data_IF_732591032835
#
_entry.id   IF_732591032835
#
_cell.length_a   1.000
_cell.length_b   1.000
_cell.length_c   1.000
_cell.angle_alpha   90.00
_cell.angle_beta   90.00
_cell.angle_gamma   90.00
#
_symmetry.space_group_name_H-M   'P 1'
#
loop_
_entity.id
_entity.type
_entity.pdbx_description
1 polymer ?
#
# COMPACT_ATOMS: atom_id res chain seq x y z
N UNK A 1 14.86 4.62 -15.93
CA UNK A 1 15.29 2.91 -15.27
C UNK A 1 13.84 2.63 -14.89
N UNK A 2 13.34 1.36 -14.52
CA UNK A 2 12.55 0.35 -14.00
C UNK A 2 13.00 -0.11 -12.45
N UNK A 3 12.13 -0.57 -11.83
CA UNK A 3 12.20 -0.98 -10.38
C UNK A 3 12.93 -2.23 -10.77
N UNK A 4 12.65 -3.30 -11.93
CA UNK A 4 13.38 -4.37 -12.04
C UNK A 4 14.89 -4.05 -12.44
N UNK A 5 15.23 -2.93 -12.73
CA UNK A 5 17.13 -2.91 -12.87
C UNK A 5 17.37 -2.55 -12.03
N UNK A 6 17.08 -2.63 -10.61
CA UNK A 6 17.44 -2.56 -9.46
C UNK A 6 17.55 -3.44 -8.46
N UNK A 7 16.61 -5.07 -8.83
CA UNK A 7 16.80 -5.97 -8.13
C UNK A 7 15.53 -6.64 -9.12
N UNK A 8 15.65 -8.02 -8.88
CA UNK A 8 14.72 -8.79 -9.85
C UNK A 8 13.19 -9.10 -9.21
N UNK A 9 12.28 -9.52 -9.78
CA UNK A 9 10.88 -9.77 -9.52
C UNK A 9 11.04 -10.61 -8.06
N UNK A 10 11.97 -11.45 -8.37
CA UNK A 10 11.39 -12.26 -7.04
C UNK A 10 12.24 -11.67 -5.84
N UNK A 11 13.39 -10.80 -5.52
CA UNK A 11 13.79 -9.76 -4.70
C UNK A 11 12.87 -8.94 -4.30
N UNK A 12 11.97 -8.70 -5.04
CA UNK A 12 10.98 -7.43 -4.88
C UNK A 12 10.46 -8.27 -4.06
N UNK A 13 9.30 -9.39 -4.17
CA UNK A 13 8.53 -10.44 -3.77
C UNK A 13 9.01 -10.74 -2.50
N UNK A 14 10.17 -11.15 -2.54
CA UNK A 14 10.76 -11.14 -0.80
C UNK A 14 10.20 -10.23 -0.02
N UNK A 15 10.68 -8.82 -0.42
CA UNK A 15 10.83 -7.82 0.63
C UNK A 15 8.80 -7.50 0.62
N UNK A 16 7.92 -7.52 -0.24
CA UNK A 16 7.06 -7.78 -0.54
C UNK A 16 6.15 -8.68 1.13
N UNK A 17 6.85 -9.81 0.77
CA UNK A 17 6.43 -11.02 1.73
C UNK A 17 7.27 -10.72 3.02
N UNK A 18 8.39 -10.03 3.53
CA UNK A 18 8.79 -9.56 4.38
C UNK A 18 7.74 -8.52 5.67
N UNK A 19 7.63 -7.56 4.19
CA UNK A 19 6.61 -6.50 4.78
C UNK A 19 5.05 -6.94 6.06
N UNK A 20 4.72 -8.02 4.75
CA UNK A 20 3.87 -8.13 5.00
C UNK A 20 3.71 -9.34 6.59
N UNK A 21 4.59 -10.16 6.44
CA UNK A 21 5.24 -10.95 7.82
C UNK A 21 5.17 -9.80 8.93
N UNK A 22 6.08 -9.52 8.70
CA UNK A 22 6.56 -8.65 9.91
C UNK A 22 5.40 -7.37 10.42
N UNK A 23 4.27 -7.00 9.38
CA UNK A 23 3.90 -5.72 9.45
C UNK A 23 2.27 -6.10 9.27
N UNK A 24 2.22 -7.11 8.91
CA UNK A 24 0.96 -7.38 7.90
C UNK A 24 -0.06 -5.87 7.51
N UNK A 25 1.22 -5.80 6.40
CA UNK A 25 0.34 -4.88 5.81
C UNK A 25 0.07 -5.34 3.86
N UNK A 26 -0.60 -4.89 3.18
CA UNK A 26 -1.20 -5.23 1.56
C UNK A 26 0.11 -4.76 1.01
N UNK A 27 1.22 -5.13 1.32
CA UNK A 27 2.54 -4.46 1.05
C UNK A 27 2.57 -4.83 -0.79
N UNK A 28 2.95 -3.94 -1.65
CA UNK A 28 3.18 -3.53 -2.72
C UNK A 28 5.00 -2.48 -3.21
N UNK A 29 5.15 -3.09 -4.51
CA UNK A 29 6.14 -2.28 -5.02
C UNK A 29 5.62 -2.05 -6.32
N UNK A 30 5.89 -1.09 -6.71
CA UNK A 30 5.30 -0.44 -8.34
C UNK A 30 6.19 0.44 -8.94
N UNK A 31 5.84 0.53 -10.04
CA UNK A 31 6.92 1.33 -11.21
C UNK A 31 6.25 3.07 -10.65
N UNK A 32 6.98 3.74 -11.26
CA UNK A 32 6.63 5.30 -11.24
C UNK A 32 5.37 5.45 -11.42
N UNK A 33 4.96 4.75 -12.52
CA UNK A 33 2.94 4.88 -13.54
C UNK A 33 1.98 4.25 -11.94
N UNK A 34 2.76 3.56 -10.81
CA UNK A 34 1.50 3.13 -10.12
C UNK A 34 1.36 1.62 -10.44
N UNK A 35 2.00 0.91 -11.82
CA UNK A 35 1.69 -0.55 -12.12
C UNK A 35 2.22 -1.41 -11.12
N UNK A 36 2.10 -2.38 -10.61
CA UNK A 36 2.63 -3.06 -9.69
C UNK A 36 3.68 -4.02 -10.59
N UNK A 37 4.52 -4.12 -9.97
CA UNK A 37 6.40 -5.03 -10.31
C UNK A 37 5.79 -6.47 -10.22
N UNK A 38 5.51 -6.55 -8.89
CA UNK A 38 5.20 -7.90 -8.52
C UNK A 38 3.82 -9.00 -8.90
N UNK A 39 3.99 -9.72 -8.50
CA UNK A 39 2.60 -11.11 -8.73
C UNK A 39 1.25 -10.82 -7.85
N UNK A 40 1.62 -12.26 -7.28
CA UNK A 40 0.48 -11.92 -6.21
C UNK A 40 0.25 -11.41 -5.15
N UNK A 41 -0.79 -11.21 -4.53
CA UNK A 41 -0.82 -9.94 -3.38
C UNK A 41 -0.88 -10.83 -1.72
N UNK A 42 -0.28 -10.52 -0.89
CA UNK A 42 -0.82 -11.45 0.65
C UNK A 42 -1.54 -10.22 0.94
N UNK A 43 -2.69 -10.10 1.53
CA UNK A 43 -3.83 -9.77 2.02
C UNK A 43 -3.86 -10.05 3.50
N UNK A 44 -3.56 -8.79 4.14
CA UNK A 44 -4.14 -8.45 5.55
C UNK A 44 -4.97 -8.56 6.39
N UNK A 45 -5.99 -8.16 5.42
CA UNK A 45 -7.30 -8.54 5.88
C UNK A 45 -8.28 -8.42 4.65
N UNK A 46 -9.77 -9.29 4.81
CA UNK A 46 -10.70 -9.74 3.29
C UNK A 46 -11.57 -8.44 3.32
N UNK A 47 -11.66 -7.17 3.67
CA UNK A 47 -12.60 -6.46 3.31
C UNK A 47 -11.61 -5.66 2.20
N UNK A 48 -10.42 -5.40 2.08
CA UNK A 48 -9.34 -5.30 0.93
C UNK A 48 -9.71 -5.86 -0.04
N UNK A 49 -9.24 -7.24 0.21
CA UNK A 49 -8.96 -8.23 -0.60
C UNK A 49 -10.55 -7.95 -1.25
N UNK A 50 -11.63 -8.37 -0.51
CA UNK A 50 -13.23 -8.23 -1.45
C UNK A 50 -13.13 -7.30 -1.83
N UNK A 51 -12.76 -6.01 -1.45
CA UNK A 51 -13.20 -4.66 -2.24
C UNK A 51 -11.81 -4.77 -4.13
N UNK A 52 -10.83 -5.50 -3.76
CA UNK A 52 -9.84 -5.27 -5.13
C UNK A 52 -10.25 -6.83 -5.94
N UNK A 53 -11.33 -7.58 -5.92
CA UNK A 53 -11.99 -8.46 -6.46
C UNK A 53 -13.11 -8.15 -7.17
N UNK A 54 -13.62 -7.23 -6.54
CA UNK A 54 -15.13 -6.36 -7.45
C UNK A 54 -14.42 -5.32 -8.31
N UNK A 55 -14.75 -5.13 -9.39
CA UNK A 55 -15.00 -4.30 -10.12
C UNK A 55 -15.50 -3.03 -9.90
N UNK A 56 -16.38 -3.49 -9.18
CA UNK A 56 -17.23 -1.48 -8.89
C UNK A 56 -16.06 -1.15 -7.48
N UNK A 57 -15.72 -2.18 -6.23
CA UNK A 57 -14.44 -1.86 -5.43
C UNK A 57 -13.14 -1.40 -5.91
N UNK A 58 -12.37 -2.17 -7.04
CA UNK A 58 -11.48 -1.70 -7.29
C UNK A 58 -11.71 -0.03 -7.94
N UNK A 59 -12.50 0.34 -8.80
CA UNK A 59 -12.90 1.13 -9.87
C UNK A 59 -13.36 2.62 -8.71
N UNK A 60 -14.14 2.46 -7.94
CA UNK A 60 -14.94 3.37 -6.65
C UNK A 60 -14.13 3.48 -5.22
N UNK A 61 -13.32 2.77 -5.40
CA UNK A 61 -12.38 2.93 -3.60
C UNK A 61 -11.21 2.93 -3.90
N UNK A 62 -10.46 1.50 -4.59
CA UNK A 62 -9.10 1.35 -4.53
C UNK A 62 -7.99 2.00 -5.30
N UNK A 63 -8.69 2.36 -6.63
CA UNK A 63 -8.49 2.72 -7.72
C UNK A 63 -8.11 4.49 -7.77
N UNK A 64 -8.78 5.21 -7.10
CA UNK A 64 -9.05 6.50 -6.87
C UNK A 64 -8.26 6.96 -6.11
N UNK A 65 -7.68 6.24 -4.98
CA UNK A 65 -6.86 6.87 -3.94
C UNK A 65 -5.41 6.15 -4.14
N UNK A 66 -5.42 5.32 -5.18
CA UNK A 66 -4.38 4.77 -5.93
C UNK A 66 -3.96 5.77 -6.25
N UNK A 67 -4.79 6.51 -7.48
CA UNK A 67 -4.16 7.72 -8.58
C UNK A 67 -3.82 8.60 -7.31
N UNK A 68 -3.92 9.41 -6.88
CA UNK A 68 -3.68 10.22 -5.75
C UNK A 68 -2.27 10.20 -5.37
N UNK A 69 -2.63 8.88 -4.50
CA UNK A 69 -0.59 8.29 -4.30
C UNK A 69 0.30 8.22 -5.46
N UNK A 70 -0.09 7.65 -6.01
CA UNK A 70 1.00 8.06 -7.37
C UNK A 70 1.00 9.45 -8.05
N UNK A 71 0.40 10.68 -7.91
CA UNK A 71 0.47 11.99 -7.91
C UNK A 71 0.79 12.43 -6.59
N UNK A 72 0.96 11.96 -5.42
CA UNK A 72 1.91 12.43 -3.97
C UNK A 72 3.46 12.25 -4.36
N UNK A 73 3.21 10.91 -4.84
CA UNK A 73 5.09 10.12 -5.27
C UNK A 73 5.42 11.10 -6.29
N UNK A 74 4.51 11.39 -7.15
CA UNK A 74 5.51 11.92 -8.19
C UNK A 74 6.22 13.60 -8.15
N UNK A 75 5.43 13.88 -7.22
CA UNK A 75 5.14 15.67 -7.06
C UNK A 75 6.33 15.55 -5.48
N UNK A 76 5.72 14.98 -4.29
CA UNK A 76 6.20 15.04 -3.51
C UNK A 76 7.95 14.52 -3.39
N UNK A 77 8.10 13.78 -4.06
CA UNK A 77 9.65 12.65 -3.87
C UNK A 77 9.95 12.44 -2.51
N UNK A 78 8.93 12.10 -1.84
CA UNK A 78 9.20 12.08 -0.63
C UNK A 78 8.42 10.65 0.54
N UNK A 79 9.24 10.27 0.94
CA UNK A 79 7.89 9.10 1.95
C UNK A 79 6.98 9.97 2.59
N UNK A 80 5.73 9.31 2.80
CA UNK A 80 4.45 9.81 3.29
C UNK A 80 3.70 8.33 3.79
N UNK A 81 2.89 8.84 4.85
CA UNK A 81 1.84 8.04 5.84
C UNK A 81 0.30 9.03 5.09
N UNK A 82 -0.45 8.45 4.75
CA UNK A 82 -1.68 9.20 3.89
C UNK A 82 -2.82 7.70 4.27
N UNK A 83 -4.25 8.01 4.23
CA UNK A 83 -5.29 7.49 4.40
C UNK A 83 -5.73 6.84 2.98
N UNK A 84 -6.50 5.78 2.44
CA UNK A 84 -7.36 5.97 1.56
C UNK A 84 -8.98 6.65 2.01
N UNK A 85 -9.49 6.40 1.02
CA UNK A 85 -10.56 6.75 0.77
C UNK A 85 -12.04 6.19 1.97
N UNK A 86 -11.26 4.89 2.60
CA UNK A 86 -11.78 4.05 3.62
C UNK A 86 -11.08 3.95 4.84
N UNK A 87 -10.51 5.28 4.98
CA UNK A 87 -9.56 5.40 6.36
C UNK A 87 -8.80 4.17 6.54
N UNK A 88 -8.35 3.80 6.10
CA UNK A 88 -7.14 2.25 6.11
C UNK A 88 -5.38 3.62 5.46
N UNK A 89 -4.67 3.26 6.65
CA UNK A 89 -3.24 3.86 6.51
C UNK A 89 -2.92 3.32 4.80
N UNK A 90 -1.87 4.15 4.48
CA UNK A 90 -1.16 3.72 3.19
C UNK A 90 0.24 4.42 3.50
N UNK A 91 1.38 3.88 3.05
CA UNK A 91 2.23 3.70 3.70
C UNK A 91 3.63 3.76 2.45
N UNK A 92 3.90 4.69 2.18
CA UNK A 92 4.71 5.15 0.46
C UNK A 92 5.97 5.23 0.77
N UNK A 93 6.70 5.22 -0.18
CA UNK A 93 8.54 5.06 0.13
C UNK A 93 9.21 5.13 -1.23
N UNK A 94 9.24 6.45 -1.88
CA UNK A 94 9.61 6.86 -3.28
C UNK A 94 10.98 5.90 -3.43
N UNK A 95 11.32 5.28 -4.68
CA UNK A 95 12.51 4.89 -5.18
C UNK A 95 13.43 6.16 -6.32
N UNK A 96 14.14 6.66 -6.05
CA UNK A 96 14.98 7.72 -6.78
C UNK A 96 16.04 7.47 -6.98
N UNK A 97 16.78 7.51 -8.74
CA UNK A 97 17.75 7.41 -9.36
C UNK A 97 18.27 8.34 -9.88
N UNK A 98 19.57 8.76 -9.51
CA UNK A 98 19.83 10.40 -9.90
C UNK A 98 18.44 11.41 -10.35
N UNK A 99 18.02 11.81 -9.76
CA UNK A 99 16.81 12.37 -9.47
C UNK A 99 15.96 12.19 -10.19
N UNK A 100 15.64 10.96 -10.60
CA UNK A 100 14.63 9.82 -11.56
C UNK A 100 13.43 9.40 -10.65
N UNK A 101 12.45 9.95 -10.55
CA UNK A 101 11.18 8.95 -10.16
C UNK A 101 11.35 7.42 -10.72
N UNK A 102 11.70 6.12 -10.11
CA UNK A 102 11.64 5.14 -10.78
C UNK A 102 10.35 4.26 -10.33
N UNK A 103 9.83 4.18 -8.90
CA UNK A 103 8.71 3.56 -8.55
C UNK A 103 8.00 3.83 -6.74
N UNK A 104 8.32 2.79 -6.45
CA UNK A 104 7.38 3.24 -4.71
C UNK A 104 7.91 1.40 -4.34
N UNK A 105 8.07 1.27 -2.80
CA UNK A 105 8.00 0.52 -2.03
C UNK A 105 6.85 0.72 -1.02
N UNK A 106 5.95 0.15 -0.02
CA UNK A 106 5.21 0.48 0.17
C UNK A 106 3.96 -0.74 0.65
N UNK A 107 2.59 0.20 1.66
CA UNK A 107 1.59 -1.23 1.36
C UNK A 107 0.43 0.14 2.04
N UNK A 108 -0.35 -0.88 1.96
CA UNK A 108 -1.82 -0.52 2.78
C UNK A 108 -2.28 -1.46 3.62
N UNK A 109 -3.79 -0.95 4.37
CA UNK A 109 -4.32 -2.28 5.20
C UNK A 109 -4.80 -2.20 6.47
N UNK A 110 -3.93 -1.11 7.40
CA UNK A 110 -4.20 -1.08 8.99
C UNK A 110 -4.72 0.07 9.18
N UNK A 111 -5.89 -0.24 10.04
CA UNK A 111 -7.03 1.41 10.52
C UNK A 111 -6.15 1.82 11.76
N UNK A 112 -5.70 3.23 11.63
CA UNK A 112 -4.75 4.10 12.73
C UNK A 112 -5.76 4.19 13.59
N UNK A 113 -5.13 4.05 14.82
CA UNK A 113 -5.49 4.14 16.29
C UNK A 113 -6.20 5.58 15.71
N UNK A 114 -7.91 5.15 16.12
CA UNK A 114 -8.28 6.13 16.75
C UNK A 114 -9.57 6.91 15.45
N UNK A 115 -9.43 6.07 14.60
CA UNK A 115 -10.00 6.42 13.70
C UNK A 115 -11.23 5.41 13.57
N UNK A 116 -11.99 5.50 12.46
CA UNK A 116 -13.00 4.61 12.71
C UNK A 116 -13.47 4.61 10.57
N UNK A 117 -13.78 2.98 10.08
CA UNK A 117 -13.77 2.77 9.16
C UNK A 117 -15.03 3.54 7.76
N UNK A 118 -14.95 4.10 7.01
CA UNK A 118 -15.71 4.54 6.35
C UNK A 118 -16.90 3.56 5.37
N UNK A 119 -17.43 2.65 6.93
CA UNK A 119 -18.01 1.76 5.92
C UNK A 119 -19.41 1.94 4.75
N UNK A 120 -19.89 3.08 5.14
CA UNK A 120 -21.18 3.37 4.20
C UNK A 120 -20.36 3.75 2.96
N UNK A 121 -19.21 4.36 2.32
CA UNK A 121 -19.16 4.12 1.22
C UNK A 121 -18.40 2.39 0.54
N UNK A 122 -18.34 2.20 1.37
CA UNK A 122 -18.39 0.24 1.10
C UNK A 122 -19.50 -0.04 0.85
N UNK A 123 -20.24 0.38 1.42
CA UNK A 123 -22.11 0.09 1.19
C UNK A 123 -22.19 0.18 -0.09
N UNK A 124 -22.55 1.49 -0.43
CA UNK A 124 -22.64 2.53 -1.52
C UNK A 124 -22.03 1.72 -2.71
N UNK A 125 -20.86 1.60 -2.70
CA UNK A 125 -20.27 1.13 -4.13
C UNK A 125 -20.08 -0.19 -4.32
N UNK A 126 -20.09 -0.90 -3.08
CA UNK A 126 -19.78 -2.58 -3.65
C UNK A 126 -21.46 -3.14 -3.59
N UNK A 127 -22.26 -2.11 -2.89
CA UNK A 127 -23.58 -2.74 -2.53
C UNK A 127 -24.17 -3.82 -1.64
N UNK A 128 -23.00 -3.78 -0.72
CA UNK A 128 -23.07 -4.61 0.29
C UNK A 128 -23.95 -4.20 2.19
N UNK A 129 -24.34 -5.13 2.77
CA UNK A 129 -25.49 -4.93 3.25
C UNK A 129 -24.23 -4.41 4.85
N UNK A 130 -24.67 -3.72 5.67
CA UNK A 130 -23.82 -3.27 6.98
C UNK A 130 -23.49 -4.34 7.63
N UNK A 131 -24.02 -5.47 8.03
CA UNK A 131 -23.22 -6.69 8.62
C UNK A 131 -22.40 -7.69 8.53
N UNK A 132 -22.28 -7.37 7.16
CA UNK A 132 -21.58 -8.10 6.07
C UNK A 132 -20.05 -7.70 5.79
N UNK A 133 -20.26 -6.18 5.68
CA UNK A 133 -19.51 -5.30 5.89
C UNK A 133 -18.56 -5.44 6.93
N UNK A 134 -19.35 -5.00 8.78
CA UNK A 134 -18.79 -5.11 9.32
C UNK A 134 -17.84 -6.88 9.93
N UNK A 135 -18.43 -7.39 9.36
CA UNK A 135 -17.69 -8.88 9.47
C UNK A 135 -16.87 -8.92 8.74
N UNK A 136 -16.53 -8.58 7.66
CA UNK A 136 -15.29 -8.31 6.75
C UNK A 136 -14.30 -7.46 7.60
N UNK A 137 -14.50 -6.47 8.32
CA UNK A 137 -13.79 -5.42 9.15
C UNK A 137 -13.16 -6.07 10.30
N UNK A 138 -13.65 -6.84 10.95
CA UNK A 138 -13.14 -7.37 11.91
C UNK A 138 -12.02 -7.98 11.66
N UNK A 139 -11.17 -8.14 10.40
CA UNK A 139 -10.17 -8.57 10.09
C UNK A 139 -9.03 -7.82 9.77
N UNK A 140 -9.16 -6.40 9.71
CA UNK A 140 -8.82 -5.61 9.63
C UNK A 140 -7.43 -5.19 10.73
N UNK A 141 -6.08 -5.44 10.57
CA UNK A 141 -5.58 -4.76 11.87
C UNK A 141 -5.26 -3.59 11.94
N UNK A 142 -5.68 -3.00 13.26
CA UNK A 142 -5.45 -1.76 13.72
C UNK A 142 -3.33 -1.57 13.85
N UNK A 143 -3.04 0.03 13.54
CA UNK A 143 -1.79 0.35 13.84
C UNK A 143 -1.67 1.77 14.39
N UNK A 144 -0.69 1.98 15.88
CA UNK A 144 -0.88 3.31 16.40
C UNK A 144 0.25 4.10 15.39
N UNK A 145 0.62 5.16 15.25
CA UNK A 145 1.12 6.19 14.57
C UNK A 145 2.60 5.99 14.60
N UNK A 146 3.26 5.62 15.89
CA UNK A 146 4.82 4.35 16.23
C UNK A 146 4.41 3.75 15.31
N UNK A 147 3.69 3.21 15.21
CA UNK A 147 3.61 1.22 14.19
C UNK A 147 4.03 2.07 12.61
N UNK A 148 3.27 2.71 12.54
CA UNK A 148 3.02 3.51 11.32
C UNK A 148 4.61 3.86 10.83
N UNK A 149 5.35 4.18 11.58
CA UNK A 149 6.79 5.34 11.00
C UNK A 149 7.59 4.20 11.43
N UNK A 150 7.74 3.13 12.22
CA UNK A 150 8.47 2.36 11.96
C UNK A 150 8.37 1.47 11.06
N UNK A 151 6.97 1.10 10.31
CA UNK A 151 7.28 0.55 8.35
C UNK A 151 7.93 1.29 7.73
N UNK A 152 7.44 2.87 8.07
CA UNK A 152 8.35 3.90 7.27
C UNK A 152 9.42 4.04 7.31
N UNK A 153 10.16 3.69 8.31
CA UNK A 153 11.00 3.93 8.33
C UNK A 153 12.55 2.51 7.88
N UNK A 154 11.43 1.38 8.07
CA UNK A 154 11.70 -0.37 7.79
C UNK A 154 12.13 -0.04 5.80
N UNK A 155 11.10 0.59 5.63
CA UNK A 155 11.15 0.70 4.14
C UNK A 155 12.48 1.69 3.46
N UNK A 156 12.46 2.81 4.46
CA UNK A 156 13.44 3.74 3.59
C UNK A 156 15.35 3.18 3.90
N UNK A 157 14.84 2.21 5.05
CA UNK A 157 16.52 1.47 5.21
C UNK A 157 16.62 0.39 3.59
N UNK A 158 15.39 -0.11 3.55
CA UNK A 158 15.84 -1.19 2.68
C UNK A 158 15.62 -0.60 1.21
N UNK A 159 15.44 0.65 0.96
CA UNK A 159 15.63 1.42 -0.20
C UNK A 159 16.60 1.92 -0.43
N UNK A 160 17.05 1.97 0.54
CA UNK A 160 18.57 2.75 0.96
C UNK A 160 19.65 1.75 0.77
N UNK A 161 19.40 0.88 1.24
CA UNK A 161 20.27 -0.56 0.90
C UNK A 161 20.48 -0.86 -0.56
N UNK A 162 18.99 -1.16 -1.46
CA UNK A 162 19.01 -1.23 -2.93
C UNK A 162 19.83 -0.13 -3.71
N UNK A 163 19.34 1.03 -2.99
CA UNK A 163 20.30 1.98 -4.16
C UNK A 163 21.20 2.07 -3.84
N UNK A 164 22.20 1.88 -2.51
CA UNK A 164 23.62 1.54 -2.47
C UNK A 164 24.52 0.23 -3.52
N UNK A 165 23.59 -0.89 -3.24
CA UNK A 165 24.16 -1.69 -4.06
C UNK A 165 24.32 -1.69 -5.77
N UNK A 166 23.22 -0.66 -5.93
CA UNK A 166 23.56 -0.14 -7.49
C UNK A 166 23.64 1.25 -7.60
N UNK A 167 24.78 1.93 -6.68
CA UNK A 167 25.62 2.94 -7.12
C UNK A 167 26.84 2.85 -7.87
#
# INVERSE_FOLDING_TARGET
MKMTDLMTVEEWQALEKELHEKFKINAEVVEEDGKRVTGKRLWCNDLCKTIRESDKGVGGICAPSGQEFVRLTREERKPFIEECDICLAKINVPVVVNDELIGAVGGCGPLPEGNELEEFMVSVTMGLEEGEIAQLAESIPTASQERLEEIQAFIENKVAEVLARNS
#
